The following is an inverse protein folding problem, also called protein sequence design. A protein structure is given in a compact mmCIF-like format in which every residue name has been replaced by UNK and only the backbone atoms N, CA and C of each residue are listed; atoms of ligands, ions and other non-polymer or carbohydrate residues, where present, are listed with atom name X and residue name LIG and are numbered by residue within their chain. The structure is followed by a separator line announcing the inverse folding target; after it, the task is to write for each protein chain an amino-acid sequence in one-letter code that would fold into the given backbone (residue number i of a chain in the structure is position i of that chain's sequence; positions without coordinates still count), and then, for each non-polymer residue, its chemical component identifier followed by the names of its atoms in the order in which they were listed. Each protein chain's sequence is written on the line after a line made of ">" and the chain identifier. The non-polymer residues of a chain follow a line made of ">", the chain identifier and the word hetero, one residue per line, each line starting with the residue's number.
data_IF_042035706302
#
_entry.id   IF_042035706302
#
_cell.length_a   1.000
_cell.length_b   1.000
_cell.length_c   1.000
_cell.angle_alpha   90.00
_cell.angle_beta   90.00
_cell.angle_gamma   90.00
#
_symmetry.space_group_name_H-M   'P 1'
#
loop_
_entity.id
_entity.type
_entity.pdbx_description
1 polymer ?
#
# COMPACT_ATOMS: atom_id res chain seq x y z
N UNK A 1 26.28 13.69 -0.27
CA UNK A 1 25.99 13.44 1.21
C UNK A 1 27.02 13.57 1.85
N UNK A 2 28.27 12.95 1.50
CA UNK A 2 29.23 13.07 2.39
C UNK A 2 30.43 14.10 2.34
N UNK A 3 29.56 15.22 2.41
CA UNK A 3 31.00 16.72 2.07
C UNK A 3 31.56 16.72 3.22
N UNK A 4 32.85 17.19 3.34
CA UNK A 4 33.59 17.31 4.66
C UNK A 4 32.94 18.90 5.58
N UNK A 5 31.93 19.16 5.12
CA UNK A 5 31.42 20.32 5.70
C UNK A 5 29.59 19.70 6.04
N UNK A 6 29.79 18.43 6.42
CA UNK A 6 28.37 17.94 6.88
C UNK A 6 27.87 17.99 7.53
N UNK A 7 26.61 18.44 7.90
CA UNK A 7 25.97 19.28 9.27
C UNK A 7 26.11 17.33 9.85
N UNK A 8 26.14 17.57 11.25
CA UNK A 8 26.16 16.50 12.49
C UNK A 8 24.64 15.77 12.67
N UNK A 9 24.34 15.06 12.84
CA UNK A 9 22.90 14.88 13.55
C UNK A 9 21.61 14.61 12.23
N UNK A 10 22.26 14.55 11.13
CA UNK A 10 20.79 14.55 9.77
C UNK A 10 20.95 13.20 9.72
N UNK A 11 19.78 12.82 9.38
CA UNK A 11 18.76 11.81 8.67
C UNK A 11 18.84 12.31 7.01
N UNK A 12 19.34 11.48 6.12
CA UNK A 12 18.07 11.77 4.64
C UNK A 12 17.99 10.39 4.68
N UNK A 13 16.73 10.78 3.68
CA UNK A 13 15.70 9.93 2.86
C UNK A 13 15.76 10.29 1.33
N UNK A 14 15.83 8.88 0.81
CA UNK A 14 15.71 9.06 -0.64
C UNK A 14 14.74 8.09 -1.22
N UNK A 15 13.97 8.63 -2.04
CA UNK A 15 12.86 7.58 -2.87
C UNK A 15 13.11 7.41 -4.37
N UNK A 16 12.91 6.08 -4.68
CA UNK A 16 13.06 6.19 -6.22
C UNK A 16 12.16 4.80 -6.19
N UNK A 17 11.81 4.76 -7.52
CA UNK A 17 10.94 3.76 -8.17
C UNK A 17 11.69 2.86 -8.67
N UNK A 18 12.62 2.95 -9.28
CA UNK A 18 13.59 2.75 -10.42
C UNK A 18 15.25 2.40 -9.63
N UNK A 19 15.24 1.45 -8.88
CA UNK A 19 16.97 1.16 -7.74
C UNK A 19 17.77 0.70 -9.15
N UNK A 20 17.01 0.20 -10.00
CA UNK A 20 18.07 -0.52 -11.04
C UNK A 20 19.05 0.50 -11.99
N UNK A 21 18.18 1.63 -12.15
CA UNK A 21 19.15 2.74 -12.59
C UNK A 21 19.78 3.85 -12.44
N UNK A 22 19.97 3.54 -10.29
CA UNK A 22 21.32 4.15 -9.84
C UNK A 22 22.11 3.84 -9.69
N UNK A 23 23.28 4.27 -9.83
CA UNK A 23 24.64 4.30 -9.61
C UNK A 23 24.70 3.62 -8.30
N UNK A 24 25.56 2.22 -8.45
CA UNK A 24 25.90 1.66 -7.54
C UNK A 24 26.70 2.35 -5.88
N UNK A 25 27.30 3.32 -6.48
CA UNK A 25 27.92 4.57 -5.79
C UNK A 25 27.70 5.06 -5.00
N UNK A 26 26.07 5.21 -5.52
CA UNK A 26 25.30 6.09 -5.11
C UNK A 26 24.34 5.84 -3.48
N UNK A 27 24.61 4.33 -3.26
CA UNK A 27 23.81 3.24 -2.91
C UNK A 27 24.58 2.84 -1.65
N UNK A 28 25.91 2.58 -1.55
CA UNK A 28 26.78 2.06 -1.03
C UNK A 28 26.59 2.68 0.90
N UNK A 29 27.38 1.74 1.18
CA UNK A 29 27.44 2.25 2.82
C UNK A 29 28.55 3.27 2.63
N UNK A 30 27.61 3.75 4.01
CA UNK A 30 28.59 5.41 4.03
C UNK A 30 27.30 6.35 3.48
N UNK A 31 26.87 5.87 2.71
CA UNK A 31 25.55 6.76 2.24
C UNK A 31 24.21 6.68 1.77
N UNK A 32 23.56 5.13 1.88
CA UNK A 32 22.37 4.99 2.45
C UNK A 32 23.01 3.32 2.58
N UNK A 33 22.52 3.35 3.92
CA UNK A 33 22.38 2.11 5.19
C UNK A 33 21.70 1.58 5.27
N UNK A 34 20.37 1.67 5.32
CA UNK A 34 19.11 1.33 5.21
C UNK A 34 18.49 1.28 3.86
N UNK A 35 18.17 0.34 3.40
CA UNK A 35 17.14 0.11 2.09
C UNK A 35 15.91 -0.29 2.27
N UNK A 36 15.02 -0.17 2.23
CA UNK A 36 13.76 -0.44 2.44
C UNK A 36 12.87 -0.58 1.09
N UNK A 37 12.21 -1.68 0.79
CA UNK A 37 11.32 -2.04 -0.80
C UNK A 37 9.52 -1.56 -0.26
N UNK A 38 8.79 -1.06 -0.31
CA UNK A 38 7.73 -0.61 -0.47
C UNK A 38 7.13 -0.98 -1.69
N UNK A 39 6.26 -2.54 -1.51
CA UNK A 39 5.71 -3.16 -2.48
C UNK A 39 4.06 -2.50 -2.26
N UNK A 40 3.28 -3.01 -3.27
CA UNK A 40 1.70 -3.14 -3.28
C UNK A 40 1.17 -3.82 -1.74
N UNK A 41 0.01 -3.46 -2.03
CA UNK A 41 -0.74 -3.84 -0.52
C UNK A 41 -1.00 -5.51 -0.35
N UNK A 42 -0.58 -6.08 1.18
CA UNK A 42 -0.93 -7.32 1.23
C UNK A 42 -2.69 -7.62 1.86
N UNK A 43 -2.93 -8.26 2.46
CA UNK A 43 -4.33 -8.60 3.12
C UNK A 43 -4.30 -8.07 4.53
N UNK A 44 -3.51 -8.24 5.21
CA UNK A 44 -3.44 -7.09 6.44
C UNK A 44 -3.44 -6.06 6.13
N UNK A 45 -2.27 -5.80 5.69
CA UNK A 45 -2.29 -3.58 5.35
C UNK A 45 -3.39 -3.08 4.93
N UNK A 46 -4.18 -3.98 4.10
CA UNK A 46 -5.57 -3.61 3.58
C UNK A 46 -6.81 -3.70 5.22
N UNK A 47 -6.48 -4.42 5.68
CA UNK A 47 -7.54 -4.91 6.89
C UNK A 47 -7.16 -3.62 7.68
N UNK A 48 -5.92 -3.61 8.42
CA UNK A 48 -5.56 -2.31 9.01
C UNK A 48 -5.94 -0.97 8.49
N UNK A 49 -5.94 -0.43 7.38
CA UNK A 49 -6.35 0.50 6.40
C UNK A 49 -7.85 0.68 6.36
N UNK A 50 -8.66 -0.74 6.60
CA UNK A 50 -9.94 -0.66 6.88
C UNK A 50 -10.28 -0.05 8.26
N UNK A 51 -9.87 -0.73 9.27
CA UNK A 51 -10.12 -0.07 10.52
C UNK A 51 -9.52 1.29 10.78
N UNK A 52 -8.84 1.44 10.26
CA UNK A 52 -8.37 2.78 10.39
C UNK A 52 -8.82 3.66 9.54
N UNK A 53 -9.54 4.23 8.61
CA UNK A 53 -10.55 5.09 7.79
C UNK A 53 -11.83 5.10 7.71
N UNK A 54 -12.00 3.71 8.63
CA UNK A 54 -13.59 3.14 8.65
C UNK A 54 -13.61 2.50 10.06
N UNK A 55 -13.93 3.15 11.06
CA UNK A 55 -13.56 2.41 12.43
C UNK A 55 -15.06 1.91 12.87
N UNK A 56 -15.32 0.66 13.39
CA UNK A 56 -16.04 -0.38 13.49
C UNK A 56 -16.65 -1.15 12.26
N UNK A 57 -15.99 -1.03 11.35
CA UNK A 57 -16.07 -2.01 10.04
C UNK A 57 -15.34 -3.11 10.15
N UNK A 58 -16.05 -4.11 10.36
CA UNK A 58 -14.92 -5.22 10.28
C UNK A 58 -15.33 -6.09 9.02
N UNK A 59 -13.46 -5.76 8.52
CA UNK A 59 -13.39 -6.54 7.18
C UNK A 59 -12.48 -7.58 7.41
N UNK A 60 -12.55 -8.63 7.01
CA UNK A 60 -11.80 -10.32 7.84
C UNK A 60 -10.46 -10.23 6.13
N UNK A 61 -9.29 -10.49 6.86
CA UNK A 61 -8.11 -10.78 6.54
C UNK A 61 -8.45 -11.68 5.22
N UNK A 62 -9.31 -13.21 5.61
CA UNK A 62 -9.80 -14.11 4.64
C UNK A 62 -10.29 -13.49 3.78
N UNK A 63 -11.33 -12.57 4.00
CA UNK A 63 -11.89 -12.49 3.01
C UNK A 63 -11.19 -11.06 1.73
N UNK A 64 -10.38 -10.51 2.45
CA UNK A 64 -9.49 -9.59 1.36
C UNK A 64 -8.38 -10.51 0.80
N UNK A 65 -7.93 -11.53 1.42
CA UNK A 65 -6.89 -12.32 0.30
C UNK A 65 -7.95 -13.14 -0.45
N UNK A 66 -8.97 -13.38 -0.81
CA UNK A 66 -9.61 -14.51 -1.40
C UNK A 66 -9.60 -13.38 -2.57
N UNK A 67 -9.54 -11.86 -2.77
CA UNK A 67 -10.04 -10.90 -3.50
C UNK A 67 -8.64 -10.78 -4.40
N UNK A 68 -7.94 -10.77 -3.64
CA UNK A 68 -6.35 -10.39 -3.82
C UNK A 68 -5.71 -11.59 -4.73
N UNK A 69 -6.24 -12.81 -4.21
CA UNK A 69 -6.22 -13.68 -5.05
C UNK A 69 -6.87 -14.14 -6.10
N UNK A 70 -7.56 -13.87 -6.43
CA UNK A 70 -8.48 -13.57 -7.92
C UNK A 70 -8.10 -12.51 -8.73
N UNK A 71 -7.59 -11.76 -8.12
CA UNK A 71 -7.14 -10.48 -9.12
C UNK A 71 -5.57 -10.57 -10.03
N UNK A 72 -6.15 -10.26 -10.82
CA UNK A 72 -4.48 -10.11 -11.68
C UNK A 72 -3.42 -9.28 -11.48
N UNK A 73 -3.71 -8.11 -10.53
CA UNK A 73 -2.84 -7.34 -9.84
C UNK A 73 -2.74 -6.72 -8.34
N UNK A 74 -2.04 -6.88 -7.50
CA UNK A 74 -2.07 -5.89 -6.03
C UNK A 74 -2.19 -4.28 -6.37
N UNK A 75 -3.10 -3.85 -5.38
CA UNK A 75 -3.35 -2.63 -5.48
C UNK A 75 -2.66 -1.82 -4.74
N UNK A 76 -2.27 -0.58 -4.83
CA UNK A 76 -1.24 0.40 -4.28
C UNK A 76 -2.01 1.30 -3.02
N UNK A 77 -1.15 1.07 -1.66
CA UNK A 77 -1.58 1.57 -0.92
C UNK A 77 -2.45 2.87 -0.96
N UNK A 78 -1.91 3.96 -2.13
CA UNK A 78 -2.92 5.05 -2.39
C UNK A 78 -4.04 5.18 -2.89
N UNK A 79 -3.94 4.01 -3.66
CA UNK A 79 -5.29 2.81 -4.60
C UNK A 79 -6.63 2.62 -3.36
N UNK A 80 -6.05 1.36 -2.42
CA UNK A 80 -7.06 1.53 -1.09
C UNK A 80 -7.04 2.53 -0.35
N UNK A 81 -6.43 2.83 0.11
CA UNK A 81 -6.83 5.04 0.90
C UNK A 81 -7.97 5.45 -0.03
N UNK A 82 -8.04 5.54 -1.02
CA UNK A 82 -8.44 6.71 -2.62
C UNK A 82 -9.90 5.79 -1.80
N UNK A 83 -10.31 4.72 -2.21
CA UNK A 83 -11.21 3.91 -2.26
C UNK A 83 -11.98 3.63 -0.44
N UNK A 84 -11.20 4.14 -0.15
CA UNK A 84 -11.43 3.93 1.55
C UNK A 84 -12.51 5.59 2.19
N UNK A 85 -11.32 6.21 1.76
CA UNK A 85 -11.65 7.86 1.73
C UNK A 85 -12.95 7.79 1.13
N UNK A 86 -13.49 7.37 0.29
CA UNK A 86 -14.55 8.01 -0.95
C UNK A 86 -15.84 7.28 -0.24
N UNK A 87 -15.67 6.10 0.50
CA UNK A 87 -16.40 5.33 1.50
C UNK A 87 -16.90 4.90 2.65
N UNK A 88 -16.01 6.31 3.36
CA UNK A 88 -15.40 6.35 4.80
C UNK A 88 -16.90 6.26 5.55
N UNK A 89 -18.05 6.22 5.06
CA UNK A 89 -19.48 6.05 5.69
C UNK A 89 -19.71 4.82 5.81
N UNK A 90 -19.30 3.92 5.06
CA UNK A 90 -19.62 2.56 4.91
C UNK A 90 -19.94 1.79 6.22
N UNK A 91 -21.35 1.65 6.52
CA UNK A 91 -21.80 0.50 7.69
C UNK A 91 -21.69 -0.51 7.57
N UNK A 92 -21.19 -1.51 6.38
CA UNK A 92 -21.62 -2.81 5.74
C UNK A 92 -20.88 -3.20 5.14
N UNK A 93 -19.55 -4.20 5.79
CA UNK A 93 -18.71 -4.62 5.49
C UNK A 93 -18.36 -5.31 4.13
N UNK A 94 -19.59 -6.14 3.58
CA UNK A 94 -19.93 -6.35 2.38
C UNK A 94 -19.26 -5.00 0.80
N UNK A 95 -20.26 -4.17 1.12
CA UNK A 95 -20.30 -2.47 0.72
C UNK A 95 -18.15 -2.61 0.43
N UNK A 96 -17.83 -2.63 1.52
CA UNK A 96 -16.28 -2.33 1.10
C UNK A 96 -15.70 -3.37 0.49
N UNK A 97 -15.87 -4.65 0.48
CA UNK A 97 -15.63 -5.84 -0.08
C UNK A 97 -15.93 -5.57 -1.64
N UNK A 98 -17.30 -4.91 -2.19
CA UNK A 98 -17.89 -5.07 -3.36
C UNK A 98 -17.19 -3.56 -3.99
N UNK A 99 -16.23 -2.99 -3.05
CA UNK A 99 -15.58 -1.72 -3.77
C UNK A 99 -14.04 -2.13 -4.11
N UNK A 100 -13.76 -2.89 -2.88
CA UNK A 100 -12.08 -3.50 -3.24
C UNK A 100 -12.16 -4.00 -4.06
N UNK A 101 -13.44 -4.99 -4.55
CA UNK A 101 -13.23 -6.31 -6.15
C UNK A 101 -13.68 -5.35 -7.39
N UNK A 102 -14.47 -4.27 -7.18
CA UNK A 102 -14.51 -3.25 -8.56
C UNK A 102 -13.12 -2.58 -8.66
N UNK A 103 -12.55 -1.82 -7.58
CA UNK A 103 -10.50 -1.52 -7.53
C UNK A 103 -9.67 -2.69 -7.62
N UNK A 104 -10.10 -3.94 -7.89
CA UNK A 104 -9.19 -5.36 -8.28
C UNK A 104 -9.63 -5.61 -9.85
N UNK A 105 -10.53 -4.78 -10.44
CA UNK A 105 -11.24 -5.02 -11.68
C UNK A 105 -11.87 -6.76 -12.28
N UNK A 106 -12.16 -7.16 -10.56
CA UNK A 106 -13.21 -8.20 -10.38
C UNK A 106 -14.19 -7.75 -10.99
N UNK A 107 -15.38 -8.88 -11.69
CA UNK A 107 -16.77 -8.59 -12.59
C UNK A 107 -17.28 -8.58 -11.31
N UNK A 108 -18.30 -7.77 -10.17
CA UNK A 108 -18.99 -7.81 -9.73
C UNK A 108 -20.41 -8.50 -9.76
N UNK A 109 -20.47 -9.16 -11.26
CA UNK A 109 -21.87 -9.83 -11.70
C UNK A 109 -22.34 -10.77 -10.86
N UNK A 110 -23.42 -10.18 -9.48
CA UNK A 110 -23.90 -11.43 -9.17
C UNK A 110 -25.29 -10.88 -9.93
N UNK A 111 -25.54 -11.19 -10.80
CA UNK A 111 -27.08 -11.00 -11.57
C UNK A 111 -27.97 -11.94 -11.66
N UNK A 112 -29.21 -11.80 -11.13
CA UNK A 112 -30.34 -12.91 -10.83
C UNK A 112 -30.29 -13.95 -9.74
#
# INVERSE_FOLDING_TARGET
>A
MDGVASAHGRITVITTNHIELLDPALIRAGRCDLHLHLTVCNAAQIHDMCEMYIPGIHVTVPAISALLEAAADRPSAASVASMLLRNRSAKDPEQVLQELAQLLGLSTDVTE
#
